data_IF_827189328041
#
_entry.id   IF_827189328041
#
_cell.length_a   1.000
_cell.length_b   1.000
_cell.length_c   1.000
_cell.angle_alpha   90.00
_cell.angle_beta   90.00
_cell.angle_gamma   90.00
#
_symmetry.space_group_name_H-M   'P 1'
#
loop_
_entity.id
_entity.type
_entity.pdbx_description
1 polymer ?
#
# COMPACT_ATOMS: atom_id res chain seq x y z
N UNK A 1 -10.59 12.68 10.94
CA UNK A 1 -9.46 11.68 11.70
C UNK A 1 -10.50 10.86 11.97
N UNK A 2 -11.37 9.50 11.59
CA UNK A 2 -12.30 8.80 12.38
C UNK A 2 -11.31 8.12 12.75
N UNK A 3 -11.76 7.44 14.33
CA UNK A 3 -10.66 6.75 15.14
C UNK A 3 -10.44 5.83 15.07
N UNK A 4 -9.06 5.53 14.61
CA UNK A 4 -8.48 4.68 14.37
C UNK A 4 -8.10 3.97 15.52
N UNK A 5 -7.95 2.60 15.49
CA UNK A 5 -7.75 1.51 16.62
C UNK A 5 -6.06 1.39 16.56
N UNK A 6 -5.01 2.33 17.22
CA UNK A 6 -3.78 2.16 17.68
C UNK A 6 -3.38 1.19 18.46
N UNK A 7 -2.62 0.40 18.43
CA UNK A 7 -1.74 -0.37 19.07
C UNK A 7 -0.08 -0.20 19.11
N UNK A 8 0.57 0.37 20.34
CA UNK A 8 1.84 0.51 20.78
C UNK A 8 2.80 -0.43 21.58
N UNK A 9 3.70 -1.15 21.09
CA UNK A 9 4.29 -2.05 21.16
C UNK A 9 5.87 -1.33 21.55
N UNK A 10 6.30 -1.09 23.13
CA UNK A 10 7.59 -0.83 23.45
C UNK A 10 8.13 0.19 22.67
N UNK A 11 6.83 1.60 22.82
CA UNK A 11 7.39 2.80 22.93
C UNK A 11 6.74 3.79 23.62
N UNK A 12 7.29 5.08 23.84
CA UNK A 12 6.45 5.84 25.07
C UNK A 12 5.37 6.26 23.90
N UNK A 13 4.61 6.28 24.27
CA UNK A 13 2.73 6.77 23.88
C UNK A 13 2.27 8.41 23.97
N UNK A 14 3.70 8.85 24.41
CA UNK A 14 3.23 10.40 24.88
C UNK A 14 4.03 11.06 23.62
N UNK A 15 4.95 10.48 22.69
CA UNK A 15 5.80 10.66 21.17
C UNK A 15 4.64 10.81 20.29
N UNK A 16 3.42 10.29 20.69
CA UNK A 16 2.43 10.52 19.70
C UNK A 16 1.55 12.03 19.50
N UNK A 17 1.35 11.66 20.72
CA UNK A 17 0.56 13.47 20.76
C UNK A 17 -1.07 12.27 20.57
N UNK A 18 -1.83 13.58 19.83
CA UNK A 18 -3.01 13.33 19.90
C UNK A 18 -3.63 12.26 18.70
N UNK A 19 -3.51 11.11 19.20
CA UNK A 19 -3.34 9.89 17.70
C UNK A 19 -4.66 9.12 18.46
N UNK A 20 -5.69 9.15 17.71
CA UNK A 20 -6.81 8.13 17.80
C UNK A 20 -6.95 7.51 19.42
N UNK A 21 -7.72 6.09 19.87
CA UNK A 21 -7.31 5.62 20.81
C UNK A 21 -5.93 4.38 20.61
N UNK A 22 -5.99 4.88 21.49
CA UNK A 22 -4.29 3.83 21.81
C UNK A 22 -4.47 2.58 23.00
N UNK A 23 -3.86 1.78 22.38
CA UNK A 23 -3.91 0.37 23.21
C UNK A 23 -2.32 0.48 23.08
N UNK A 24 -1.80 0.26 25.14
CA UNK A 24 -0.22 0.09 25.22
C UNK A 24 -0.45 -1.80 25.52
N UNK A 25 0.01 -2.02 24.47
CA UNK A 25 0.30 -3.41 24.33
C UNK A 25 1.92 -3.90 24.87
N UNK A 26 2.33 -4.97 25.80
CA UNK A 26 3.10 -5.84 25.90
C UNK A 26 3.15 -7.34 25.49
N UNK A 27 4.32 -7.71 25.82
CA UNK A 27 4.87 -9.10 25.56
C UNK A 27 4.08 -9.46 24.06
N UNK A 28 4.06 -9.52 23.12
CA UNK A 28 3.73 -9.68 22.02
C UNK A 28 4.41 -10.82 21.34
N UNK A 29 3.78 -11.80 21.32
CA UNK A 29 4.53 -13.34 20.87
C UNK A 29 4.27 -13.41 19.39
N UNK A 30 3.06 -13.36 18.83
CA UNK A 30 2.82 -13.57 17.59
C UNK A 30 1.92 -12.42 16.64
N UNK A 31 2.37 -12.18 15.66
CA UNK A 31 1.80 -11.11 14.78
C UNK A 31 1.29 -11.62 13.67
N UNK A 32 0.04 -11.56 13.24
CA UNK A 32 -0.71 -12.18 11.78
C UNK A 32 -1.12 -10.34 10.88
N UNK A 33 -1.19 -10.25 9.83
CA UNK A 33 -1.87 -9.32 8.82
C UNK A 33 -3.26 -9.89 8.43
N UNK A 34 -4.42 -9.68 8.53
CA UNK A 34 -5.89 -9.78 8.07
C UNK A 34 -5.39 -9.06 7.07
N UNK A 35 -5.50 -9.16 5.09
CA UNK A 35 -5.36 -8.11 4.05
C UNK A 35 -6.78 -8.24 3.76
N UNK A 36 -7.68 -8.77 4.33
CA UNK A 36 -8.90 -8.55 4.20
C UNK A 36 -10.11 -7.55 5.35
N UNK A 37 -9.56 -7.01 6.35
CA UNK A 37 -9.76 -6.26 7.52
C UNK A 37 -8.64 -4.99 7.50
N UNK A 38 -7.58 -5.09 6.71
CA UNK A 38 -6.09 -4.55 6.90
C UNK A 38 -6.32 -4.28 8.23
N UNK A 39 -5.80 -5.27 9.28
CA UNK A 39 -5.89 -4.87 10.62
C UNK A 39 -4.61 -6.27 11.13
N UNK A 40 -4.22 -5.95 11.85
CA UNK A 40 -3.06 -6.83 12.85
C UNK A 40 -3.78 -7.67 13.96
N UNK A 41 -3.42 -8.99 13.82
CA UNK A 41 -3.84 -10.02 15.00
C UNK A 41 -2.81 -10.33 15.33
N UNK A 42 -2.91 -9.64 17.10
CA UNK A 42 -1.65 -9.70 17.79
C UNK A 42 -2.13 -10.56 19.10
N UNK A 43 -1.12 -11.69 19.29
CA UNK A 43 -1.24 -12.18 20.44
C UNK A 43 -0.31 -12.05 21.59
N UNK A 44 -1.02 -11.88 22.99
CA UNK A 44 -0.52 -11.08 23.72
C UNK A 44 -0.78 -12.03 25.44
N UNK A 45 0.31 -11.94 26.50
CA UNK A 45 -0.04 -12.95 27.90
C UNK A 45 -1.30 -12.57 28.04
N UNK A 46 -2.29 -11.21 27.64
CA UNK A 46 -3.30 -10.85 28.05
C UNK A 46 -4.88 -11.16 27.15
N UNK A 47 -3.93 -12.45 26.19
CA UNK A 47 -5.04 -12.63 25.05
C UNK A 47 -4.99 -12.11 23.81
N UNK A 48 -5.57 -12.11 23.06
CA UNK A 48 -5.16 -11.81 21.50
C UNK A 48 -6.35 -10.53 21.65
N UNK A 49 -5.23 -9.42 20.64
CA UNK A 49 -5.99 -8.27 20.18
C UNK A 49 -5.81 -7.82 18.87
N UNK A 50 -6.63 -6.79 18.65
CA UNK A 50 -6.56 -6.45 16.89
C UNK A 50 -6.37 -4.91 17.40
N UNK A 51 -5.89 -4.50 15.83
CA UNK A 51 -5.64 -3.23 15.53
C UNK A 51 -5.62 -2.78 14.51
N UNK A 52 -5.96 -1.74 13.71
CA UNK A 52 -5.66 -1.35 12.54
C UNK A 52 -4.06 -0.52 12.55
N UNK A 53 -3.99 0.11 13.36
CA UNK A 53 -2.22 0.68 13.55
C UNK A 53 -1.19 -0.25 14.05
N UNK A 54 0.04 -0.96 14.21
CA UNK A 54 0.41 -0.83 15.21
C UNK A 54 1.65 0.13 15.06
N UNK A 55 2.43 0.29 16.38
CA UNK A 55 3.63 1.39 16.13
C UNK A 55 4.83 0.41 17.32
N UNK A 56 5.73 0.46 16.82
CA UNK A 56 6.74 -0.12 17.84
C UNK A 56 7.75 0.78 18.10
N UNK A 57 8.84 0.49 18.60
CA UNK A 57 10.46 0.75 18.81
C UNK A 57 11.27 -0.26 17.75
N UNK A 58 11.72 0.13 16.73
CA UNK A 58 12.96 -0.55 15.93
C UNK A 58 12.18 -1.68 14.97
N UNK A 59 12.71 -1.28 13.34
CA UNK A 59 12.40 -2.41 12.65
C UNK A 59 12.89 -3.80 13.18
N UNK A 60 11.46 -4.51 13.39
CA UNK A 60 12.66 -5.97 13.82
C UNK A 60 13.37 -6.79 12.97
N UNK A 61 12.91 -7.04 11.26
CA UNK A 61 13.64 -7.57 10.43
C UNK A 61 13.01 -7.50 9.27
N UNK A 62 13.84 -6.12 8.82
CA UNK A 62 14.00 -5.71 7.16
C UNK A 62 15.78 -5.50 6.50
N UNK A 63 15.64 -6.36 5.74
CA UNK A 63 17.07 -6.35 4.98
C UNK A 63 17.48 -4.70 4.29
N UNK A 64 16.73 -3.90 4.10
CA UNK A 64 16.97 -2.65 3.80
C UNK A 64 16.15 -1.50 5.12
N UNK A 65 16.77 -0.72 4.70
CA UNK A 65 16.72 0.23 5.82
C UNK A 65 15.04 0.91 5.87
N UNK A 66 14.87 1.83 7.22
CA UNK A 66 12.99 1.72 7.39
C UNK A 66 13.43 2.98 6.36
N UNK A 67 11.97 3.31 5.57
CA UNK A 67 11.78 4.43 4.86
C UNK A 67 11.43 5.25 6.10
N UNK A 68 12.42 6.42 5.94
CA UNK A 68 12.48 7.84 7.02
C UNK A 68 13.33 7.07 8.77
N UNK A 69 13.40 5.70 9.09
CA UNK A 69 13.17 5.09 9.93
C UNK A 69 11.60 4.63 10.36
N UNK A 70 11.00 4.98 9.82
CA UNK A 70 9.44 4.82 10.28
C UNK A 70 8.72 3.24 9.56
N UNK A 71 8.77 3.24 8.25
CA UNK A 71 8.39 2.22 7.73
C UNK A 71 9.14 1.27 6.96
N UNK A 72 8.46 -0.03 6.84
CA UNK A 72 9.47 -1.02 6.20
C UNK A 72 8.23 -1.74 5.23
N UNK A 73 8.22 -2.13 3.88
CA UNK A 73 8.03 -2.92 2.97
C UNK A 73 7.60 -4.21 3.51
N UNK A 74 6.70 -4.83 3.22
CA UNK A 74 6.47 -6.21 3.35
C UNK A 74 5.71 -6.20 4.95
N UNK A 75 5.16 -4.57 5.57
CA UNK A 75 4.52 -4.40 6.64
C UNK A 75 3.51 -3.70 6.73
N UNK A 76 2.31 -3.69 6.08
CA UNK A 76 1.55 -2.36 5.96
C UNK A 76 0.91 -2.23 7.41
N UNK A 77 0.52 -0.84 7.62
CA UNK A 77 0.08 -0.23 8.81
C UNK A 77 0.80 -0.79 10.27
N UNK A 78 1.64 -0.87 9.72
CA UNK A 78 3.37 -1.16 11.27
C UNK A 78 4.20 0.45 10.81
N UNK A 79 3.94 1.13 11.68
CA UNK A 79 5.41 2.17 12.06
C UNK A 79 6.25 1.90 13.14
N UNK A 80 7.18 2.77 12.81
CA UNK A 80 8.41 2.52 13.75
C UNK A 80 8.57 3.87 14.20
N UNK A 81 8.83 4.21 15.32
CA UNK A 81 9.25 5.51 15.83
C UNK A 81 10.25 5.16 17.03
N UNK A 82 10.93 6.22 17.50
CA UNK A 82 11.97 7.08 18.29
C UNK A 82 11.93 8.15 18.65
N UNK A 83 11.50 9.04 17.86
CA UNK A 83 11.38 10.53 18.41
C UNK A 83 10.20 10.86 18.01
N UNK A 84 9.97 12.31 17.83
CA UNK A 84 8.65 13.43 17.86
C UNK A 84 9.10 13.67 16.34
N UNK A 85 10.03 13.56 15.18
CA UNK A 85 10.12 14.03 13.98
C UNK A 85 9.25 12.98 13.21
N UNK A 86 9.82 11.52 13.62
CA UNK A 86 9.27 10.54 13.35
C UNK A 86 7.76 10.12 13.48
N UNK A 87 7.00 10.28 14.99
CA UNK A 87 5.79 10.87 15.30
C UNK A 87 5.17 11.51 14.45
N UNK A 88 4.90 13.17 14.12
CA UNK A 88 4.77 13.78 13.09
C UNK A 88 4.60 13.21 12.08
N UNK A 89 6.02 12.34 11.20
CA UNK A 89 5.56 12.04 10.04
C UNK A 89 4.73 10.87 9.56
N UNK A 90 4.39 10.28 10.85
CA UNK A 90 3.55 9.14 11.07
C UNK A 90 2.02 9.55 11.21
N UNK A 91 2.01 10.48 11.77
CA UNK A 91 0.77 11.29 11.71
C UNK A 91 0.36 12.07 10.51
N UNK A 92 1.13 12.52 9.12
CA UNK A 92 0.54 12.84 8.30
C UNK A 92 0.51 11.93 7.11
N UNK A 93 1.05 10.39 7.33
CA UNK A 93 0.91 9.30 6.85
C UNK A 93 -0.57 9.13 7.11
N UNK A 94 -0.99 8.79 8.64
CA UNK A 94 -2.53 8.61 8.62
C UNK A 94 -3.44 9.68 8.27
N UNK A 95 -3.20 10.68 8.17
CA UNK A 95 -3.59 12.23 7.78
C UNK A 95 -4.22 11.86 6.23
N UNK A 96 -2.92 11.19 5.61
CA UNK A 96 -3.57 10.65 4.02
C UNK A 96 -4.22 9.78 3.87
N UNK A 97 -3.72 8.54 4.37
CA UNK A 97 -4.70 7.44 4.53
C UNK A 97 -6.32 7.81 5.38
N UNK A 98 -6.60 8.93 6.25
CA UNK A 98 -7.56 9.48 6.31
C UNK A 98 -8.38 10.21 5.15
N UNK A 99 -7.34 10.96 4.56
CA UNK A 99 -8.41 11.71 3.38
C UNK A 99 -8.80 10.78 2.59
N UNK A 100 -8.03 9.98 2.14
CA UNK A 100 -7.96 8.49 0.70
C UNK A 100 -9.08 7.73 0.84
N UNK A 101 -9.41 7.59 2.87
CA UNK A 101 -11.04 6.70 3.07
C UNK A 101 -9.72 5.05 2.82
N UNK A 102 -8.68 5.22 3.12
CA UNK A 102 -7.73 4.09 3.09
C UNK A 102 -7.30 3.11 4.72
N UNK A 103 -7.62 2.22 4.19
CA UNK A 103 -7.10 1.46 5.42
C UNK A 103 -6.49 0.50 5.75
N UNK A 104 -5.26 0.31 4.67
CA UNK A 104 -4.41 -0.20 4.59
C UNK A 104 -3.00 0.99 4.28
N UNK A 105 -2.15 1.32 5.10
CA UNK A 105 -1.18 1.91 4.04
C UNK A 105 0.45 0.85 4.36
N UNK A 106 1.36 1.12 3.11
CA UNK A 106 2.22 0.36 3.10
C UNK A 106 3.32 1.12 2.25
N UNK A 107 4.33 0.91 2.58
CA UNK A 107 5.93 1.88 2.17
C UNK A 107 6.08 0.77 0.76
N UNK A 108 5.72 1.78 -0.59
CA UNK A 108 6.54 1.48 -1.53
C UNK A 108 7.80 0.50 -2.01
N UNK A 109 8.12 -0.70 -2.23
CA UNK A 109 9.27 -1.55 -2.16
C UNK A 109 10.42 -0.42 -3.06
N UNK A 110 9.57 0.26 -4.26
CA UNK A 110 11.20 1.15 -4.65
C UNK A 110 11.31 2.77 -3.95
N UNK A 111 10.18 3.22 -2.83
CA UNK A 111 10.45 3.98 -2.43
C UNK A 111 11.73 3.79 -1.05
N UNK A 112 11.41 2.45 -0.64
CA UNK A 112 12.21 2.04 0.44
C UNK A 112 13.51 1.95 0.28
N UNK A 113 13.82 1.21 -1.07
CA UNK A 113 15.05 0.84 -2.04
C UNK A 113 15.77 2.01 -2.17
N UNK A 114 15.15 2.93 -2.80
CA UNK A 114 15.50 3.90 -2.97
C UNK A 114 16.53 5.13 -1.90
N UNK A 115 15.41 5.12 -0.83
CA UNK A 115 15.73 5.64 0.18
C UNK A 115 17.00 4.73 0.95
N UNK A 116 16.99 3.96 0.99
CA UNK A 116 18.36 2.74 1.55
C UNK A 116 19.26 2.98 1.13
N UNK A 117 19.36 3.08 -0.63
CA UNK A 117 20.29 3.43 -1.15
C UNK A 117 21.01 4.87 -1.33
N UNK A 118 20.27 5.72 -0.87
CA UNK A 118 20.28 7.24 -0.97
C UNK A 118 19.42 7.79 0.23
N UNK A 119 20.23 7.43 1.49
CA UNK A 119 19.09 8.23 2.86
C UNK A 119 19.10 9.71 2.38
N UNK A 120 18.42 10.48 2.84
CA UNK A 120 17.79 11.77 2.76
C UNK A 120 17.79 12.15 4.04
N UNK A 121 18.65 12.96 5.20
CA UNK A 121 18.08 13.85 6.51
C UNK A 121 16.55 14.59 6.45
N UNK A 122 16.18 14.64 7.42
CA UNK A 122 15.16 14.76 8.36
C UNK A 122 15.06 16.41 7.81
N UNK A 123 13.83 16.69 7.08
CA UNK A 123 14.12 18.20 6.40
C UNK A 123 13.67 19.03 7.89
N UNK A 124 14.84 20.25 7.94
CA UNK A 124 14.82 21.26 8.81
C UNK A 124 13.92 22.16 9.05
N UNK A 125 13.22 22.60 7.24
CA UNK A 125 12.21 23.70 7.09
C UNK A 125 11.09 23.74 6.70
N UNK A 126 10.17 24.16 7.09
CA UNK A 126 8.65 23.80 6.87
C UNK A 126 8.53 23.73 5.24
N UNK A 127 9.09 24.20 4.26
CA UNK A 127 8.42 24.28 2.85
C UNK A 127 9.37 22.51 2.54
N UNK A 128 10.00 22.45 2.81
CA UNK A 128 10.77 20.61 2.56
C UNK A 128 10.22 19.84 3.35
N UNK A 129 9.31 20.06 4.84
CA UNK A 129 8.31 19.64 5.39
C UNK A 129 7.06 19.31 5.25
N UNK A 130 6.54 20.02 4.19
CA UNK A 130 5.34 20.65 3.67
C UNK A 130 5.11 19.01 2.06
N UNK A 131 6.68 19.97 1.73
CA UNK A 131 6.65 19.22 0.13
C UNK A 131 7.08 17.80 0.66
N UNK A 132 7.70 16.85 1.88
CA UNK A 132 7.83 15.61 1.97
C UNK A 132 6.24 14.69 2.29
N UNK A 133 5.50 15.95 3.02
CA UNK A 133 4.12 15.66 3.35
C UNK A 133 3.18 15.04 2.19
N UNK A 134 3.34 16.17 1.24
CA UNK A 134 2.70 16.14 -0.22
C UNK A 134 3.21 14.65 -1.26
N UNK A 135 4.17 14.39 -0.58
CA UNK A 135 5.23 12.99 -1.42
C UNK A 135 4.34 11.97 -0.97
N UNK A 136 3.92 11.72 0.13
CA UNK A 136 3.40 10.53 1.24
C UNK A 136 2.22 9.58 -0.19
N UNK A 137 1.31 10.00 -0.98
CA UNK A 137 0.51 9.24 -1.62
C UNK A 137 1.59 8.49 -2.76
N UNK A 138 2.74 9.37 -3.08
CA UNK A 138 3.58 8.81 -4.26
C UNK A 138 4.42 7.68 -3.17
N UNK A 139 4.84 7.45 -2.22
CA UNK A 139 5.78 7.09 -1.60
C UNK A 139 5.23 5.92 -0.92
N UNK A 140 3.89 5.97 -0.96
CA UNK A 140 3.05 4.71 -0.17
C UNK A 140 2.07 4.56 -0.76
N UNK A 141 1.40 3.01 -0.74
CA UNK A 141 0.18 2.11 -1.37
C UNK A 141 -0.51 2.88 -0.30
N UNK A 142 -1.78 3.12 -0.66
CA UNK A 142 -3.09 3.15 0.26
C UNK A 142 -4.27 2.60 -0.43
N UNK A 143 -5.19 1.66 0.19
CA UNK A 143 -6.05 1.19 0.08
C UNK A 143 -7.46 0.67 0.97
N UNK A 144 -8.18 0.68 0.50
CA UNK A 144 -9.45 0.56 0.97
C UNK A 144 -9.89 -0.53 1.62
N UNK A 145 -10.27 -1.44 2.68
CA UNK A 145 -11.06 -2.64 3.07
C UNK A 145 -12.25 -3.08 2.00
N UNK A 146 -13.31 -1.90 2.47
CA UNK A 146 -14.68 -2.05 1.91
C UNK A 146 -14.14 -1.65 0.03
N UNK A 147 -14.22 -2.08 -0.63
CA UNK A 147 -13.52 -2.44 -2.16
C UNK A 147 -14.25 -0.98 -2.43
N UNK A 148 -14.14 0.28 -2.08
CA UNK A 148 -14.24 1.41 -3.20
C UNK A 148 -12.93 1.67 -3.19
N UNK A 149 -12.12 0.80 -3.95
CA UNK A 149 -11.52 1.24 -4.97
C UNK A 149 -11.94 2.09 -6.04
N UNK A 150 -11.41 3.16 -6.86
CA UNK A 150 -11.77 2.87 -8.06
C UNK A 150 -11.77 1.46 -8.78
N UNK A 151 -12.62 1.39 -9.30
CA UNK A 151 -13.10 -0.26 -9.39
C UNK A 151 -11.94 -1.34 -10.08
N UNK A 152 -11.86 -2.30 -9.13
CA UNK A 152 -11.23 -3.09 -9.02
C UNK A 152 -11.48 -4.79 -9.97
N UNK A 153 -11.74 -4.95 -10.91
CA UNK A 153 -11.42 -6.17 -11.60
C UNK A 153 -10.80 -7.14 -11.14
N UNK A 154 -11.30 -8.12 -10.45
CA UNK A 154 -10.74 -9.75 -9.45
C UNK A 154 -11.35 -10.41 -10.24
N UNK A 155 -10.83 -11.42 -11.30
CA UNK A 155 -11.46 -12.39 -12.05
C UNK A 155 -10.01 -13.24 -13.31
N UNK A 156 -10.76 -13.98 -14.06
CA UNK A 156 -9.85 -14.63 -15.61
C UNK A 156 -9.67 -13.35 -15.85
N UNK A 157 -8.66 -14.01 -16.76
CA UNK A 157 -7.79 -13.29 -17.78
C UNK A 157 -7.44 -14.17 -18.74
N UNK A 158 -6.80 -13.98 -19.89
CA UNK A 158 -5.96 -14.38 -20.99
C UNK A 158 -4.92 -13.76 -21.11
N UNK A 159 -3.48 -14.15 -20.41
CA UNK A 159 -1.98 -13.62 -20.70
C UNK A 159 -1.41 -14.00 -21.95
N UNK A 160 -1.48 -12.96 -23.04
CA UNK A 160 -0.75 -13.38 -24.55
C UNK A 160 1.11 -13.23 -24.19
N UNK A 161 1.75 -14.01 -23.80
CA UNK A 161 3.40 -14.33 -24.05
C UNK A 161 4.02 -14.70 -24.36
N UNK A 162 5.10 -14.23 -25.34
CA UNK A 162 6.08 -14.89 -26.02
C UNK A 162 5.48 -16.16 -26.84
N UNK A 163 4.18 -15.77 -28.16
CA UNK A 163 3.57 -16.69 -28.68
C UNK A 163 2.62 -17.59 -28.13
N UNK A 164 2.44 -17.95 -26.62
CA UNK A 164 1.65 -18.79 -26.18
C UNK A 164 0.48 -18.05 -24.99
N UNK A 165 -0.60 -18.12 -24.89
CA UNK A 165 -1.78 -18.02 -24.17
C UNK A 165 -2.20 -18.75 -22.79
N UNK A 166 -1.89 -18.12 -21.80
CA UNK A 166 -2.56 -18.51 -20.15
C UNK A 166 -2.98 -17.65 -19.72
N UNK A 167 -3.76 -18.69 -19.49
CA UNK A 167 -5.16 -18.55 -18.41
C UNK A 167 -4.81 -18.11 -16.99
N UNK A 168 -5.39 -16.80 -16.35
CA UNK A 168 -4.60 -16.61 -15.41
C UNK A 168 -5.58 -16.42 -14.07
N UNK A 169 -5.44 -16.29 -13.25
CA UNK A 169 -6.09 -14.91 -12.10
C UNK A 169 -5.44 -13.45 -12.32
N UNK A 170 -6.26 -12.70 -12.17
CA UNK A 170 -5.68 -11.28 -12.10
C UNK A 170 -6.65 -10.47 -10.80
N UNK A 171 -6.09 -9.07 -10.24
CA UNK A 171 -6.22 -8.49 -9.95
C UNK A 171 -6.25 -7.04 -10.28
N UNK A 172 -6.57 -6.49 -11.18
CA UNK A 172 -6.71 -5.06 -12.31
C UNK A 172 -7.08 -3.98 -11.07
N UNK A 173 -6.34 -2.98 -11.26
CA UNK A 173 -7.73 -1.49 -10.79
C UNK A 173 -6.66 -0.32 -11.89
N UNK A 174 -7.29 0.82 -12.14
CA UNK A 174 -6.59 1.99 -12.62
C UNK A 174 -7.50 3.40 -12.24
N UNK A 175 -6.86 4.63 -13.15
CA UNK A 175 -7.22 5.73 -12.71
C UNK A 175 -6.93 6.59 -13.80
N UNK A 176 -7.12 7.80 -13.64
CA UNK A 176 -6.79 8.69 -14.95
C UNK A 176 -5.51 9.49 -14.23
N UNK A 177 -4.47 9.44 -14.96
CA UNK A 177 -3.56 10.60 -14.12
C UNK A 177 -3.52 11.99 -15.08
N UNK A 178 -4.00 12.86 -14.09
CA UNK A 178 -3.82 14.25 -14.51
C UNK A 178 -2.77 15.06 -15.16
N UNK A 179 -1.61 14.70 -14.85
CA UNK A 179 -0.19 15.07 -15.38
C UNK A 179 -0.54 14.35 -17.01
N UNK A 180 -0.72 13.44 -17.20
CA UNK A 180 -0.38 13.17 -19.08
C UNK A 180 -2.00 12.95 -19.97
N UNK A 181 -2.83 12.90 -18.62
CA UNK A 181 -4.45 12.77 -19.09
C UNK A 181 -4.61 11.44 -19.39
N UNK A 182 -4.09 10.77 -19.18
CA UNK A 182 -3.94 9.00 -19.94
C UNK A 182 -4.75 8.09 -18.85
N UNK A 183 -5.08 7.31 -19.29
CA UNK A 183 -5.84 6.04 -18.02
C UNK A 183 -4.70 5.09 -17.61
N UNK A 184 -3.87 5.29 -16.33
CA UNK A 184 -3.06 4.35 -15.88
C UNK A 184 -3.50 3.03 -15.47
N UNK A 185 -3.46 1.63 -15.68
CA UNK A 185 -3.56 0.48 -15.16
C UNK A 185 -3.02 -0.60 -14.70
N UNK A 186 -2.83 -1.20 -13.50
CA UNK A 186 -1.81 -1.69 -12.72
C UNK A 186 -2.72 -2.85 -12.17
N UNK A 187 -2.09 -4.07 -11.76
CA UNK A 187 -2.63 -5.11 -11.15
C UNK A 187 -1.46 -6.57 -10.73
N UNK A 188 -2.24 -7.24 -10.21
CA UNK A 188 -1.48 -8.73 -9.98
C UNK A 188 -1.49 -9.87 -10.73
N UNK A 189 -0.92 -10.98 -11.22
CA UNK A 189 -1.01 -11.88 -11.95
C UNK A 189 -0.94 -12.75 -10.29
N UNK A 190 -1.97 -13.48 -10.14
CA UNK A 190 -2.00 -14.39 -8.72
C UNK A 190 -1.37 -15.75 -9.33
N UNK A 191 -2.21 -16.57 -10.64
CA UNK A 191 -1.98 -18.10 -10.93
C UNK A 191 -0.92 -18.23 -11.98
N UNK A 192 0.57 -17.72 -12.09
CA UNK A 192 1.30 -17.64 -12.90
C UNK A 192 2.79 -18.09 -12.15
N UNK A 193 3.84 -19.46 -12.58
CA UNK A 193 5.32 -19.38 -11.66
C UNK A 193 5.90 -18.65 -12.54
N UNK A 194 5.64 -18.81 -14.09
CA UNK A 194 7.11 -19.02 -14.89
C UNK A 194 6.95 -17.44 -16.22
N UNK A 195 6.19 -16.77 -15.28
CA UNK A 195 6.03 -15.17 -16.48
C UNK A 195 7.56 -14.95 -16.57
N UNK A 196 7.81 -14.34 -17.60
CA UNK A 196 9.04 -13.44 -17.60
C UNK A 196 8.60 -11.96 -17.46
N UNK A 197 9.49 -11.10 -17.37
CA UNK A 197 9.43 -9.46 -16.64
C UNK A 197 9.42 -9.49 -18.66
N UNK A 198 8.64 -8.31 -18.91
CA UNK A 198 8.47 -8.38 -20.62
C UNK A 198 7.29 -7.41 -21.02
N UNK A 199 6.80 -7.27 -21.93
CA UNK A 199 6.22 -6.56 -22.89
C UNK A 199 5.17 -7.85 -23.38
N UNK A 200 3.60 -7.79 -22.78
CA UNK A 200 2.71 -8.81 -23.06
C UNK A 200 1.39 -7.91 -23.53
N UNK A 201 0.47 -9.27 -23.81
CA UNK A 201 -0.91 -8.24 -24.12
C UNK A 201 -1.97 -9.00 -22.86
N UNK A 202 -2.97 -8.43 -22.29
CA UNK A 202 -3.72 -8.91 -21.44
C UNK A 202 -5.41 -9.03 -21.88
N UNK A 203 -6.23 -9.87 -21.96
CA UNK A 203 -7.85 -10.27 -22.22
C UNK A 203 -8.12 -10.99 -21.42
N UNK A 204 -9.46 -9.76 -20.95
CA UNK A 204 -10.39 -9.96 -19.85
C UNK A 204 -11.52 -9.94 -21.04
N UNK A 205 -12.57 -11.04 -21.06
CA UNK A 205 -13.37 -11.08 -21.89
C UNK A 205 -13.29 -10.98 -23.00
N UNK A 206 -14.06 -9.92 -24.00
CA UNK A 206 -13.88 -9.56 -25.49
C UNK A 206 -12.69 -7.89 -25.32
N UNK A 207 -12.10 -7.75 -24.60
CA UNK A 207 -11.19 -6.51 -24.27
C UNK A 207 -9.86 -6.77 -23.53
N UNK A 208 -9.03 -5.99 -24.80
CA UNK A 208 -7.50 -6.81 -24.72
C UNK A 208 -6.60 -5.46 -24.83
N UNK A 209 -5.54 -5.31 -23.94
CA UNK A 209 -4.77 -4.13 -23.59
C UNK A 209 -3.45 -4.84 -23.70
N UNK A 210 -2.14 -4.14 -24.39
CA UNK A 210 -0.65 -3.93 -24.31
C UNK A 210 -0.69 -3.49 -22.82
N UNK A 211 0.93 -4.34 -22.27
CA UNK A 211 0.86 -4.40 -21.13
C UNK A 211 2.59 -4.51 -20.82
N UNK A 212 2.89 -4.75 -20.01
CA UNK A 212 3.92 -5.12 -19.43
C UNK A 212 4.36 -5.79 -17.97
N UNK A 213 4.16 -7.04 -17.73
CA UNK A 213 5.30 -7.30 -16.75
C UNK A 213 6.43 -6.87 -16.24
N UNK A 214 6.26 -5.81 -14.95
CA UNK A 214 7.48 -5.41 -13.94
C UNK A 214 8.25 -6.18 -13.46
N UNK A 215 7.78 -6.42 -12.61
CA UNK A 215 8.63 -7.20 -11.87
C UNK A 215 7.68 -8.93 -10.90
N UNK A 216 8.25 -9.84 -10.12
CA UNK A 216 7.88 -10.97 -9.59
C UNK A 216 7.83 -10.22 -7.92
N UNK A 217 6.81 -9.89 -7.68
CA UNK A 217 6.48 -9.60 -6.21
C UNK A 217 7.09 -10.50 -4.94
N UNK A 218 7.38 -10.40 -3.93
CA UNK A 218 7.49 -10.86 -2.65
C UNK A 218 6.87 -12.27 -2.50
N UNK A 219 5.39 -12.08 -2.69
CA UNK A 219 5.17 -13.67 -2.54
C UNK A 219 4.98 -14.34 -3.42
N UNK A 220 5.76 -14.42 -4.96
CA UNK A 220 5.76 -14.97 -5.97
C UNK A 220 4.66 -14.53 -7.01
N UNK A 221 4.11 -13.72 -7.01
CA UNK A 221 3.12 -13.04 -8.22
C UNK A 221 3.77 -12.13 -9.06
N UNK A 222 3.04 -12.00 -9.93
CA UNK A 222 3.80 -11.09 -11.37
C UNK A 222 2.74 -9.67 -11.02
N UNK A 223 3.65 -8.60 -11.06
CA UNK A 223 3.16 -7.51 -10.88
C UNK A 223 2.44 -7.05 -12.53
N UNK A 224 1.85 -6.53 -13.18
CA UNK A 224 1.19 -5.86 -14.67
C UNK A 224 1.11 -4.75 -14.36
N UNK A 225 1.70 -3.95 -15.42
CA UNK A 225 1.00 -2.46 -15.82
C UNK A 225 0.42 -2.02 -17.31
N UNK A 226 -0.24 -1.51 -17.92
CA UNK A 226 -0.57 -0.31 -19.25
C UNK A 226 -1.48 0.34 -19.22
N UNK A 227 -1.02 1.28 -20.02
CA UNK A 227 -1.84 2.91 -20.28
C UNK A 227 -2.72 2.60 -20.96
N UNK A 228 -4.17 3.78 -21.03
CA UNK A 228 -4.94 3.79 -22.13
C UNK A 228 -6.02 2.48 -21.47
N UNK A 229 -6.68 1.86 -22.79
CA UNK A 229 -8.18 1.87 -22.07
C UNK A 229 -7.73 0.35 -21.63
N UNK A 230 -8.38 0.25 -20.15
CA UNK A 230 -8.17 -0.88 -19.46
C UNK A 230 -8.66 -2.23 -20.17
N UNK A 231 -7.93 -3.58 -20.06
CA UNK A 231 -8.74 -5.01 -20.46
C UNK A 231 -10.16 -5.09 -19.58
N UNK A 232 -10.91 -3.77 -18.60
CA UNK A 232 -11.51 -4.23 -17.87
C UNK A 232 -12.79 -3.32 -17.88
N UNK A 233 -14.29 -3.51 -17.18
CA UNK A 233 -14.99 -2.57 -17.57
C UNK A 233 -15.05 -1.78 -16.40
N UNK A 234 -14.92 -0.68 -17.45
CA UNK A 234 -14.75 0.78 -16.61
C UNK A 234 -16.12 0.60 -15.70
N UNK A 235 -17.12 0.74 -14.53
CA UNK A 235 -18.34 1.00 -14.50
C UNK A 235 -18.34 2.47 -14.23
N UNK A 236 -19.44 2.97 -15.28
CA UNK A 236 -20.09 4.40 -15.61
C UNK A 236 -20.24 4.86 -14.16
N UNK A 237 -19.41 5.30 -13.49
CA UNK A 237 -19.92 6.68 -12.32
C UNK A 237 -21.07 7.32 -12.91
N UNK A 238 -22.32 6.82 -12.66
CA UNK A 238 -23.29 8.08 -12.23
C UNK A 238 -22.87 9.11 -11.57
N UNK A 239 -22.72 10.30 -12.54
CA UNK A 239 -22.38 11.17 -12.03
C UNK A 239 -23.95 12.00 -11.56
N UNK A 240 -24.59 12.06 -10.46
CA UNK A 240 -25.80 12.75 -9.81
C UNK A 240 -25.21 14.11 -9.91
N UNK A 241 -26.20 14.45 -11.40
CA UNK A 241 -26.13 16.55 -10.92
C UNK A 241 -27.20 17.03 -10.03
N UNK A 242 -26.84 17.51 -9.19
CA UNK A 242 -28.39 18.30 -8.59
C UNK A 242 -28.80 19.40 -9.55
N UNK A 243 -30.24 18.56 -9.09
CA UNK A 243 -30.77 19.99 -9.95
C UNK A 243 -31.54 21.14 -9.17
#
# INVERSE_FOLDING_TARGET
>A
MNPVNIAVIDVDAALLGPLGTVTVLRDVTAQTFDESTHTWALQTAAGPRHARIVISRGAADSPLRPYRGVAVHGRPNWFFISDSRQAAYVRDCLTAMDRDRATRIEVRHSTQRLFHDRPAPWPTSWRRRRELRRRIPEDFDLDSATGVSDEVYDGPATLHMAGADRAVHVRLTGHLDPIDGRYHWQGTILDVDDAVSGSVTLTVGDRTADARITERTAQGTFSIAGVGAPPFVLDDVEVIVPG
#
